data_IF_946160487948
#
_entry.id   IF_946160487948
#
_cell.length_a   1.000
_cell.length_b   1.000
_cell.length_c   1.000
_cell.angle_alpha   90.00
_cell.angle_beta   90.00
_cell.angle_gamma   90.00
#
_symmetry.space_group_name_H-M   'P 1'
#
loop_
_entity.id
_entity.type
_entity.pdbx_description
1 polymer ?
#
# COMPACT_ATOMS: atom_id res chain seq x y z
N UNK A 1 15.40 -14.79 6.51
CA UNK A 1 16.45 -13.43 6.22
C UNK A 1 15.65 -12.57 5.75
N UNK A 2 15.63 -11.01 6.08
CA UNK A 2 15.12 -10.05 5.79
C UNK A 2 16.01 -9.49 4.15
N UNK A 3 15.31 -9.80 3.22
CA UNK A 3 16.64 -9.24 2.17
C UNK A 3 15.83 -7.95 2.09
N UNK A 4 16.75 -6.61 1.50
CA UNK A 4 15.82 -5.62 0.48
C UNK A 4 16.59 -5.82 -1.13
N UNK A 5 15.57 -5.31 -2.12
CA UNK A 5 14.88 -5.39 -3.17
C UNK A 5 14.96 -3.86 -3.41
N UNK A 6 15.87 -3.57 -4.82
CA UNK A 6 14.73 -2.32 -5.34
C UNK A 6 13.61 -2.05 -5.76
N UNK A 7 13.18 -0.79 -5.13
CA UNK A 7 11.54 -0.66 -5.90
C UNK A 7 11.64 -0.28 -7.56
N UNK A 8 10.63 -1.04 -8.13
CA UNK A 8 10.55 -0.95 -9.28
C UNK A 8 9.61 0.02 -9.77
N UNK A 9 10.15 1.42 -9.94
CA UNK A 9 9.52 2.72 -10.66
C UNK A 9 8.73 2.38 -11.84
N UNK A 10 9.63 1.96 -12.42
CA UNK A 10 8.79 1.99 -14.35
C UNK A 10 7.54 1.01 -14.07
N UNK A 11 7.37 -0.11 -13.17
CA UNK A 11 6.09 -1.07 -12.60
C UNK A 11 5.27 0.03 -12.49
N UNK A 12 5.34 0.37 -11.14
CA UNK A 12 4.38 1.47 -10.32
C UNK A 12 3.94 2.69 -11.38
N UNK A 13 4.94 3.65 -11.96
CA UNK A 13 4.67 4.18 -12.78
C UNK A 13 3.52 3.84 -14.37
N UNK A 14 3.88 2.73 -15.08
CA UNK A 14 3.24 2.08 -15.89
C UNK A 14 1.71 1.18 -15.26
N UNK A 15 1.32 1.17 -14.01
CA UNK A 15 -0.01 0.75 -13.15
C UNK A 15 -0.48 1.85 -13.16
N UNK A 16 0.09 3.20 -12.90
CA UNK A 16 -0.82 4.62 -12.42
C UNK A 16 -1.53 5.05 -13.46
N UNK A 17 -0.42 4.92 -15.25
CA UNK A 17 -1.26 5.45 -15.84
C UNK A 17 -2.39 4.18 -16.61
N UNK A 18 -2.51 3.77 -16.36
CA UNK A 18 -3.05 2.32 -16.97
C UNK A 18 -4.58 2.48 -16.44
N UNK A 19 -4.35 2.56 -14.76
CA UNK A 19 -5.63 2.81 -14.20
C UNK A 19 -6.55 3.89 -13.55
N UNK A 20 -5.81 5.03 -13.91
CA UNK A 20 -5.56 6.58 -13.26
C UNK A 20 -6.74 6.87 -13.68
N UNK A 21 -7.98 6.74 -14.88
CA UNK A 21 -9.27 7.03 -14.66
C UNK A 21 -9.90 6.11 -14.95
N UNK A 22 -10.02 4.75 -14.75
CA UNK A 22 -10.43 3.75 -14.44
C UNK A 22 -10.06 3.00 -13.11
N UNK A 23 -10.93 2.28 -12.64
CA UNK A 23 -10.57 0.94 -11.30
C UNK A 23 -10.69 -0.47 -11.47
N UNK A 24 -9.14 -0.49 -11.01
CA UNK A 24 -9.18 -2.17 -11.47
C UNK A 24 -10.29 -3.03 -10.16
N UNK A 25 -10.78 -4.05 -10.72
CA UNK A 25 -11.52 -4.97 -10.44
C UNK A 25 -11.11 -5.62 -8.96
N UNK A 26 -10.03 -5.53 -8.88
CA UNK A 26 -9.44 -6.35 -7.88
C UNK A 26 -9.65 -5.72 -6.37
N UNK A 27 -10.00 -4.36 -6.44
CA UNK A 27 -10.13 -3.25 -5.45
C UNK A 27 -11.33 -2.72 -5.25
N UNK A 28 -11.66 -2.24 -4.22
CA UNK A 28 -13.07 -1.89 -4.07
C UNK A 28 -12.51 -0.24 -4.12
N UNK A 29 -13.63 0.65 -4.63
CA UNK A 29 -13.41 2.04 -5.13
C UNK A 29 -14.31 2.64 -3.88
N UNK A 30 -13.26 3.64 -3.24
CA UNK A 30 -13.43 4.14 -2.30
C UNK A 30 -14.26 5.39 -2.38
N UNK A 31 -14.12 5.69 -3.47
CA UNK A 31 -14.48 7.48 -3.71
C UNK A 31 -16.09 7.31 -3.09
N UNK A 32 -16.39 8.55 -2.18
CA UNK A 32 -17.70 8.43 -1.57
C UNK A 32 -17.47 8.03 -0.27
N UNK A 33 -16.57 7.34 -0.10
CA UNK A 33 -16.34 6.68 1.62
C UNK A 33 -15.23 6.95 1.80
N UNK A 34 -15.13 8.56 1.89
CA UNK A 34 -13.86 8.73 2.72
C UNK A 34 -12.45 9.67 1.55
N UNK A 35 -12.50 8.58 0.33
CA UNK A 35 -12.03 8.94 -0.77
C UNK A 35 -10.63 7.96 -1.01
N UNK A 36 -10.69 7.80 -2.50
CA UNK A 36 -10.04 6.73 -3.41
C UNK A 36 -8.56 6.53 -3.45
N UNK A 37 -7.86 8.16 -3.07
CA UNK A 37 -6.46 8.44 -3.30
C UNK A 37 -5.28 7.30 -3.03
N UNK A 38 -5.30 7.06 -1.78
CA UNK A 38 -4.30 6.27 -0.77
C UNK A 38 -4.36 4.70 -1.18
N UNK A 39 -5.54 4.55 -1.59
CA UNK A 39 -5.79 3.21 -1.95
C UNK A 39 -5.42 3.24 -3.46
N UNK A 40 -5.70 3.51 -4.24
CA UNK A 40 -4.85 4.02 -5.67
C UNK A 40 -3.16 4.08 -5.56
N UNK A 41 -3.05 4.64 -4.84
CA UNK A 41 -1.02 5.10 -4.41
C UNK A 41 -1.13 3.47 -3.77
N UNK A 42 -1.26 2.92 -3.30
CA UNK A 42 -1.20 1.62 -2.46
C UNK A 42 -0.90 0.81 -3.32
N UNK A 43 -1.80 0.87 -4.66
CA UNK A 43 -1.65 -0.41 -5.70
C UNK A 43 -1.11 0.06 -6.20
N UNK A 44 -0.83 1.46 -6.43
CA UNK A 44 0.74 2.17 -7.53
C UNK A 44 1.85 0.96 -7.22
N UNK A 45 2.27 1.20 -5.60
CA UNK A 45 3.36 1.05 -4.75
C UNK A 45 3.24 -0.69 -4.88
N UNK A 46 2.19 -1.15 -4.43
CA UNK A 46 2.17 -2.80 -5.22
C UNK A 46 2.73 -3.12 -6.10
N UNK A 47 2.12 -2.59 -7.31
CA UNK A 47 3.22 -2.55 -8.77
C UNK A 47 4.23 -2.92 -8.90
N UNK A 48 4.88 -1.86 -8.14
CA UNK A 48 6.63 -1.60 -8.14
C UNK A 48 7.10 -2.73 -6.85
N UNK A 49 6.43 -3.03 -6.11
CA UNK A 49 7.03 -4.03 -4.67
C UNK A 49 6.97 -5.38 -5.05
N UNK A 50 5.52 -5.63 -5.05
CA UNK A 50 5.04 -7.15 -5.13
C UNK A 50 4.97 -7.66 -3.80
N UNK A 51 5.25 -7.03 -2.64
CA UNK A 51 5.19 -7.30 -1.39
C UNK A 51 4.05 -6.45 -0.47
N UNK A 52 3.95 -7.16 0.58
CA UNK A 52 2.55 -6.72 1.34
C UNK A 52 3.51 -7.14 2.62
N UNK A 53 3.23 -5.86 3.83
CA UNK A 53 2.90 -6.63 5.10
C UNK A 53 1.90 -6.78 5.83
N UNK A 54 1.66 -8.04 5.73
CA UNK A 54 0.67 -8.47 6.34
C UNK A 54 0.29 -8.49 8.25
N UNK A 55 0.68 -7.77 8.57
CA UNK A 55 0.96 -7.46 10.54
C UNK A 55 -1.19 -6.52 10.73
N UNK A 56 -1.32 -7.42 11.13
CA UNK A 56 -2.48 -6.45 11.23
C UNK A 56 -2.83 -5.32 12.41
N UNK A 57 -3.29 -4.31 11.44
CA UNK A 57 -3.37 -3.16 12.33
C UNK A 57 -1.80 -2.09 11.52
N UNK A 58 -0.74 -2.52 12.16
CA UNK A 58 0.78 -1.75 11.58
C UNK A 58 1.04 -1.87 10.44
N UNK A 59 0.53 -3.33 9.67
CA UNK A 59 1.43 -3.36 8.33
C UNK A 59 0.76 -2.60 7.10
N UNK A 60 0.75 -3.15 5.87
CA UNK A 60 0.59 -2.67 4.28
C UNK A 60 -0.18 -3.81 3.83
N UNK A 61 -1.09 -3.89 3.62
CA UNK A 61 -1.91 -5.35 2.55
C UNK A 61 -3.21 -4.70 2.71
N UNK A 62 -3.96 -5.44 1.24
CA UNK A 62 -5.30 -6.11 0.97
C UNK A 62 -5.51 -7.13 0.47
N UNK A 63 -6.39 -7.90 1.17
CA UNK A 63 -7.31 -9.02 0.97
C UNK A 63 -8.39 -8.74 0.58
N UNK A 64 -9.06 -7.93 0.99
CA UNK A 64 -10.75 -7.75 0.79
C UNK A 64 -10.55 -6.67 1.40
N UNK A 65 -12.16 -5.56 0.63
CA UNK A 65 -12.70 -4.30 1.36
C UNK A 65 -11.83 -4.42 2.85
N UNK A 66 -13.37 -5.33 3.63
CA UNK A 66 -12.95 -5.85 5.02
C UNK A 66 -11.88 -6.34 5.86
N UNK A 67 -10.71 -6.55 4.96
CA UNK A 67 -9.12 -7.29 5.49
C UNK A 67 -8.25 -6.65 4.81
N UNK A 68 -8.23 -5.27 5.18
CA UNK A 68 -6.56 -4.58 5.14
C UNK A 68 -6.53 -3.92 6.02
N UNK A 69 -5.10 -3.46 5.95
CA UNK A 69 -4.60 -2.27 6.85
C UNK A 69 -5.17 -1.42 6.93
N UNK A 70 -5.10 -0.57 7.74
CA UNK A 70 -5.29 1.57 8.08
C UNK A 70 -4.41 1.84 6.86
N UNK A 71 -3.29 1.65 6.80
CA UNK A 71 -2.33 2.14 5.56
C UNK A 71 -2.06 1.79 4.72
N UNK A 72 -3.15 1.06 3.89
CA UNK A 72 -3.57 0.70 2.68
C UNK A 72 -4.38 1.95 2.06
N UNK A 73 -5.45 2.37 3.11
CA UNK A 73 -6.80 3.66 2.69
C UNK A 73 -6.37 4.77 3.27
N UNK A 74 -5.44 4.90 4.70
CA UNK A 74 -5.32 6.33 5.23
C UNK A 74 -3.82 7.18 4.55
N UNK A 75 -3.91 7.88 4.04
CA UNK A 75 -3.28 9.29 3.65
C UNK A 75 -2.21 9.61 5.37
N UNK A 76 -2.36 9.35 6.22
CA UNK A 76 -1.53 9.24 7.87
C UNK A 76 -0.99 8.13 7.82
N UNK A 77 -1.71 6.97 7.85
CA UNK A 77 -0.67 6.04 8.34
C UNK A 77 -0.18 5.35 6.87
N UNK A 78 -1.02 6.06 5.55
CA UNK A 78 0.05 5.13 4.77
C UNK A 78 2.11 5.95 4.98
N UNK A 79 1.66 7.00 5.12
CA UNK A 79 3.22 8.05 5.33
C UNK A 79 3.90 7.24 6.63
N UNK A 80 2.75 6.57 7.83
CA UNK A 80 3.43 6.36 8.84
C UNK A 80 4.31 5.23 8.72
N UNK A 81 3.45 4.46 8.19
CA UNK A 81 4.16 2.65 7.63
C UNK A 81 5.30 3.17 6.60
N UNK A 82 5.22 4.07 5.77
CA UNK A 82 6.30 4.12 4.99
C UNK A 82 7.70 4.30 4.82
N UNK A 83 7.62 5.68 6.32
CA UNK A 83 8.81 6.51 6.19
C UNK A 83 8.87 6.09 8.27
N UNK A 84 8.30 4.46 8.65
CA UNK A 84 8.68 4.07 9.59
C UNK A 84 8.54 4.98 10.93
N UNK A 85 7.40 5.35 11.17
CA UNK A 85 7.29 6.25 12.34
C UNK A 85 7.36 5.14 13.65
N UNK A 86 7.53 5.36 14.91
CA UNK A 86 8.19 4.93 16.12
C UNK A 86 7.02 3.63 16.33
N UNK A 87 6.02 3.90 15.74
CA UNK A 87 4.71 2.36 16.01
C UNK A 87 5.06 1.78 15.50
N UNK A 88 4.82 2.10 14.01
CA UNK A 88 5.10 1.30 12.92
C UNK A 88 6.46 0.46 12.81
N UNK A 89 7.43 1.17 12.94
CA UNK A 89 8.86 0.52 13.63
C UNK A 89 8.62 -0.57 14.05
N UNK A 90 8.08 -0.69 15.41
CA UNK A 90 8.50 -1.49 16.60
C UNK A 90 7.12 -2.76 16.31
N UNK A 91 5.79 -2.34 15.50
CA UNK A 91 4.42 -3.82 15.81
C UNK A 91 4.59 -3.62 14.28
N UNK A 92 5.10 -3.70 13.28
CA UNK A 92 5.33 -4.40 11.99
C UNK A 92 6.46 -5.28 11.72
N UNK A 93 6.12 -6.53 10.86
CA UNK A 93 6.95 -7.16 10.54
C UNK A 93 8.20 -6.42 10.07
N UNK A 94 8.50 -5.49 9.80
CA UNK A 94 9.36 -4.70 9.05
C UNK A 94 9.30 -5.80 7.43
N UNK A 95 8.52 -5.75 6.79
CA UNK A 95 8.36 -6.26 5.66
C UNK A 95 7.76 -5.07 4.77
N UNK A 96 8.35 -5.21 3.13
CA UNK A 96 7.12 -4.57 2.48
C UNK A 96 8.15 -3.05 2.21
N UNK A 97 7.45 -2.31 1.31
CA UNK A 97 8.17 -1.00 0.90
C UNK A 97 8.50 -0.18 2.35
N UNK A 98 9.54 0.56 1.87
CA UNK A 98 10.12 1.72 2.84
C UNK A 98 10.67 2.89 2.10
N UNK A 99 10.65 3.92 3.13
CA UNK A 99 11.19 5.10 2.74
C UNK A 99 11.29 6.13 3.52
N UNK A 100 11.25 7.40 2.87
CA UNK A 100 11.72 8.58 3.79
C UNK A 100 10.92 9.84 2.95
N UNK A 101 10.78 11.41 3.98
CA UNK A 101 10.71 12.13 3.81
C UNK A 101 11.52 13.05 2.87
N UNK A 102 11.32 13.61 1.82
CA UNK A 102 12.55 14.22 1.13
C UNK A 102 12.39 15.31 0.86
N UNK A 103 13.12 16.23 0.05
CA UNK A 103 13.10 17.72 -0.60
C UNK A 103 12.75 17.15 -2.28
N UNK A 104 12.34 18.51 -2.85
CA UNK A 104 12.14 18.08 -4.25
C UNK A 104 13.20 18.03 -5.03
N UNK A 105 13.96 18.30 -4.75
CA UNK A 105 15.15 17.98 -5.57
C UNK A 105 15.71 16.46 -5.57
N UNK A 106 14.97 15.71 -4.81
CA UNK A 106 15.73 14.07 -4.58
C UNK A 106 14.50 12.74 -4.97
N UNK A 107 13.16 13.75 -5.45
CA UNK A 107 11.82 13.20 -6.05
C UNK A 107 12.45 12.33 -7.31
N UNK A 108 12.34 11.31 -7.55
CA UNK A 108 12.42 10.33 -8.61
C UNK A 108 10.60 9.91 -9.17
N UNK A 109 10.72 9.13 -9.88
CA UNK A 109 9.75 8.68 -10.91
C UNK A 109 8.92 8.04 -10.33
N UNK A 110 7.83 7.71 -9.20
CA UNK A 110 7.13 6.61 -8.67
C UNK A 110 7.12 6.60 -6.97
N UNK A 111 7.59 7.91 -7.04
CA UNK A 111 7.67 8.54 -5.66
C UNK A 111 6.46 8.75 -5.19
N UNK A 112 6.00 9.23 -3.65
CA UNK A 112 4.35 10.13 -3.56
C UNK A 112 4.47 11.11 -3.22
N UNK A 113 3.80 12.25 -3.18
CA UNK A 113 2.81 13.10 -2.72
C UNK A 113 2.06 13.40 -1.98
N UNK A 114 2.06 13.99 -0.91
CA UNK A 114 0.64 14.09 0.32
C UNK A 114 0.45 15.56 0.32
N UNK A 115 -0.57 15.82 -0.07
CA UNK A 115 -0.90 17.67 -0.44
C UNK A 115 -1.95 18.55 1.27
N UNK A 116 -1.48 19.30 2.14
CA UNK A 116 -2.02 19.74 3.26
C UNK A 116 -2.51 20.54 2.95
N UNK A 117 -4.15 20.74 3.51
CA UNK A 117 -4.94 21.80 3.49
C UNK A 117 -4.50 22.90 4.52
N UNK A 118 -5.23 24.21 4.84
CA UNK A 118 -5.03 25.23 5.72
C UNK A 118 -4.86 25.07 7.20
N UNK A 119 -5.31 23.98 7.66
CA UNK A 119 -5.20 23.50 9.18
C UNK A 119 -3.79 22.90 9.28
N UNK A 120 -3.23 22.21 7.81
CA UNK A 120 -2.09 21.30 7.63
C UNK A 120 -1.99 20.17 8.02
N UNK A 121 -3.41 19.56 7.57
CA UNK A 121 -3.96 18.20 8.17
C UNK A 121 -3.82 17.60 5.78
N UNK A 122 -2.83 16.72 6.01
CA UNK A 122 -3.01 15.70 4.59
C UNK A 122 -4.24 14.92 4.68
N UNK A 123 -4.66 15.59 3.13
CA UNK A 123 -5.77 15.11 3.35
C UNK A 123 -5.88 14.33 1.86
N UNK A 124 -4.76 14.02 0.86
CA UNK A 124 -4.63 13.37 -0.32
C UNK A 124 -3.18 13.31 -0.52
N UNK A 125 -3.45 11.97 -1.40
CA UNK A 125 -2.13 11.16 -1.85
C UNK A 125 -2.21 11.12 -3.75
N UNK A 126 -0.73 11.07 -3.93
CA UNK A 126 -0.55 11.00 -5.14
C UNK A 126 0.56 10.40 -5.98
N UNK A 127 0.86 9.77 -6.73
CA UNK A 127 2.25 9.33 -7.63
C UNK A 127 2.76 10.38 -8.24
N UNK A 128 3.90 10.57 -8.42
CA UNK A 128 4.49 11.20 -9.62
C UNK A 128 4.94 10.20 -11.22
N UNK A 129 4.67 10.82 -11.72
CA UNK A 129 4.25 10.03 -13.10
C UNK A 129 5.51 10.72 -14.41
N UNK A 130 5.80 11.91 -14.27
CA UNK A 130 6.89 12.30 -14.99
C UNK A 130 6.86 13.68 -14.01
N UNK A 131 7.96 14.45 -15.08
CA UNK A 131 8.86 16.01 -15.06
C UNK A 131 8.60 16.93 -15.63
N UNK A 132 8.02 17.76 -15.88
CA UNK A 132 7.95 18.99 -16.75
C UNK A 132 9.21 20.20 -16.22
N UNK A 133 9.51 21.15 -17.20
CA UNK A 133 10.53 21.66 -16.91
C UNK A 133 10.17 23.10 -15.56
N UNK A 134 9.44 23.25 -15.09
CA UNK A 134 8.49 23.80 -14.12
C UNK A 134 7.55 23.21 -13.63
N UNK A 135 7.10 21.74 -13.73
CA UNK A 135 6.12 21.03 -12.74
C UNK A 135 6.13 19.90 -12.76
N UNK A 136 5.39 19.07 -11.81
CA UNK A 136 5.23 17.85 -11.68
C UNK A 136 4.63 17.12 -12.31
N UNK A 137 4.05 16.13 -12.95
CA UNK A 137 3.00 15.33 -13.27
C UNK A 137 2.91 14.12 -13.00
N UNK A 138 1.51 13.73 -12.76
CA UNK A 138 0.50 13.05 -11.42
C UNK A 138 -0.46 12.26 -12.12
N UNK A 139 0.08 11.07 -11.38
CA UNK A 139 -1.74 10.71 -11.42
C UNK A 139 -2.56 10.21 -9.97
N UNK A 140 -3.77 10.19 -9.99
CA UNK A 140 -4.33 10.31 -8.42
C UNK A 140 -6.03 9.63 -8.75
N UNK A 141 -6.71 8.79 -7.70
CA UNK A 141 -8.00 8.92 -7.65
C UNK A 141 -8.65 9.94 -6.55
N UNK A 142 -9.83 9.77 -6.39
CA UNK A 142 -10.95 10.75 -6.00
C UNK A 142 -11.34 11.81 -7.00
N UNK A 143 -10.07 12.93 -7.47
CA UNK A 143 -9.93 13.65 -8.83
C UNK A 143 -9.34 13.23 -9.52
N UNK A 144 -9.87 12.41 -10.26
CA UNK A 144 -8.99 11.31 -11.47
C UNK A 144 -8.14 12.24 -12.61
N UNK A 145 -7.12 11.54 -12.53
CA UNK A 145 -5.83 12.62 -12.94
C UNK A 145 -4.93 11.37 -13.44
N UNK A 146 -4.66 11.89 -14.60
CA UNK A 146 -3.89 11.33 -15.61
C UNK A 146 -2.56 12.20 -16.00
N UNK A 147 -1.51 12.21 -15.64
CA UNK A 147 -0.40 12.75 -16.01
C UNK A 147 -0.59 14.65 -16.12
N UNK A 148 -1.34 15.12 -14.48
CA UNK A 148 -1.82 16.13 -14.28
C UNK A 148 -0.94 17.05 -13.79
N UNK A 149 -0.40 18.17 -14.02
CA UNK A 149 0.43 18.98 -13.60
C UNK A 149 0.06 19.39 -12.16
N UNK A 150 0.75 19.05 -11.13
CA UNK A 150 0.64 19.40 -9.25
C UNK A 150 0.54 20.80 -9.71
N UNK A 151 0.91 21.80 -10.07
CA UNK A 151 0.29 23.30 -9.81
C UNK A 151 -1.00 23.81 -10.32
N UNK A 152 -1.71 22.38 -10.72
CA UNK A 152 -2.93 22.79 -11.22
C UNK A 152 -4.46 22.24 -9.70
N UNK A 153 -3.47 21.65 -8.61
CA UNK A 153 -4.51 21.42 -7.39
C UNK A 153 -4.20 22.65 -6.37
N UNK A 154 -5.05 22.77 -5.70
CA UNK A 154 -5.08 23.57 -4.60
C UNK A 154 -4.74 22.92 -3.55
N UNK A 155 -3.51 23.43 -2.51
CA UNK A 155 -2.87 23.07 -1.03
C UNK A 155 -2.15 24.19 -1.12
N UNK A 156 -2.46 23.88 0.69
CA UNK A 156 -1.27 24.79 1.25
C UNK A 156 0.00 24.42 1.46
N UNK A 157 0.25 23.42 1.96
CA UNK A 157 1.82 22.40 2.00
C UNK A 157 1.57 20.77 1.32
N UNK A 158 2.74 20.49 1.21
CA UNK A 158 2.66 19.28 0.52
C UNK A 158 4.29 18.52 0.97
N UNK A 159 4.17 17.10 1.01
CA UNK A 159 5.81 16.17 1.45
C UNK A 159 5.45 15.58 0.22
N UNK A 160 7.14 14.98 0.01
CA UNK A 160 7.45 13.98 -0.71
C UNK A 160 7.80 12.87 -0.03
N UNK A 161 7.62 11.69 -0.71
CA UNK A 161 7.70 9.98 0.18
C UNK A 161 8.07 9.58 -0.60
N UNK A 162 9.82 9.77 -0.74
CA UNK A 162 10.67 8.71 -1.28
C UNK A 162 10.86 6.99 -1.06
N UNK A 163 10.86 6.31 -1.90
CA UNK A 163 11.05 4.51 -1.50
C UNK A 163 12.38 4.49 -1.74
N UNK A 164 12.97 3.81 -0.54
CA UNK A 164 14.43 3.37 -0.85
C UNK A 164 14.27 2.32 -0.72
N UNK A 165 13.14 1.15 -1.20
CA UNK A 165 13.41 0.11 -1.54
C UNK A 165 12.20 -1.25 -0.81
N UNK A 166 12.30 -2.36 -1.03
CA UNK A 166 11.37 -3.13 -0.18
C UNK A 166 12.22 -4.20 0.41
N UNK A 167 11.71 -4.46 1.27
CA UNK A 167 12.04 -5.99 2.46
C UNK A 167 10.99 -7.22 2.18
N UNK A 168 11.97 -8.17 1.59
CA UNK A 168 11.44 -8.95 1.63
C UNK A 168 11.95 -10.38 2.27
N UNK A 169 11.22 -11.24 2.44
CA UNK A 169 12.17 -12.78 3.11
C UNK A 169 12.40 -13.44 1.64
N UNK A 170 11.08 -13.95 0.64
CA UNK A 170 11.49 -14.27 -0.23
C UNK A 170 11.40 -13.79 -1.81
N UNK A 171 11.77 -13.88 -2.51
CA UNK A 171 11.81 -12.83 -3.83
C UNK A 171 10.52 -13.74 -4.48
N UNK A 172 9.58 -12.41 -5.26
CA UNK A 172 8.78 -12.71 -5.69
C UNK A 172 8.37 -11.68 -6.63
N UNK A 173 8.25 -11.77 -8.31
CA UNK A 173 7.73 -10.66 -8.68
C UNK A 173 6.72 -11.13 -9.38
N UNK A 174 5.71 -11.93 -9.47
CA UNK A 174 4.94 -12.32 -10.60
C UNK A 174 3.41 -11.48 -10.32
N UNK A 175 3.79 -10.67 -9.32
CA UNK A 175 2.05 -10.06 -8.70
C UNK A 175 2.22 -8.83 -10.56
N UNK A 176 2.73 -7.91 -11.03
CA UNK A 176 3.05 -7.18 -11.81
C UNK A 176 2.01 -7.21 -13.44
N UNK A 177 1.85 -8.51 -13.68
CA UNK A 177 1.05 -8.76 -14.86
C UNK A 177 -0.41 -9.13 -14.25
N UNK A 178 -0.51 -9.73 -13.41
CA UNK A 178 -1.79 -9.51 -13.23
C UNK A 178 -2.20 -8.45 -12.55
N UNK A 179 -1.79 -8.05 -11.76
CA UNK A 179 -1.78 -6.45 -11.44
C UNK A 179 -2.27 -5.57 -12.56
N UNK A 180 -1.51 -5.42 -13.65
CA UNK A 180 -2.02 -4.54 -14.40
C UNK A 180 -3.12 -4.72 -15.31
N UNK A 181 -3.79 -6.01 -15.27
CA UNK A 181 -4.21 -6.66 -16.24
C UNK A 181 -5.71 -6.74 -15.32
N UNK A 182 -5.96 -6.66 -14.51
CA UNK A 182 -6.76 -6.51 -13.54
C UNK A 182 -7.35 -8.28 -13.19
N UNK A 183 -6.79 -9.00 -13.02
CA UNK A 183 -6.41 -10.24 -12.88
C UNK A 183 -6.25 -11.01 -11.49
N UNK A 184 -6.96 -11.37 -10.77
CA UNK A 184 -6.40 -12.26 -9.48
C UNK A 184 -5.22 -13.11 -9.67
N UNK A 185 -4.44 -12.81 -8.90
CA UNK A 185 -3.01 -14.36 -8.67
C UNK A 185 -3.95 -15.50 -8.94
N UNK A 186 -3.63 -16.47 -9.48
CA UNK A 186 -3.86 -17.62 -8.84
C UNK A 186 -2.50 -18.35 -8.22
N UNK A 187 -2.76 -18.07 -7.00
CA UNK A 187 -1.71 -18.95 -6.32
C UNK A 187 -2.41 -20.35 -5.73
N UNK A 188 -1.48 -21.08 -6.21
CA UNK A 188 -1.74 -22.56 -5.84
C UNK A 188 -1.64 -22.98 -4.10
N UNK A 189 -2.90 -22.86 -3.72
CA UNK A 189 -3.29 -23.10 -2.25
C UNK A 189 -2.37 -24.97 -1.75
N UNK A 190 -1.38 -24.47 -0.90
CA UNK A 190 -0.09 -25.86 -0.85
C UNK A 190 -0.63 -26.31 0.35
N UNK A 191 -2.30 -26.42 0.37
CA UNK A 191 -3.22 -27.33 1.17
C UNK A 191 -3.88 -27.20 0.64
N UNK A 192 -4.63 -26.95 -0.61
CA UNK A 192 -5.76 -27.07 -1.43
C UNK A 192 -5.77 -28.73 -1.52
N UNK A 193 -6.20 -29.24 -0.62
CA UNK A 193 -6.74 -30.78 -0.66
C UNK A 193 -6.53 -31.49 0.46
N UNK A 194 -6.06 -30.73 1.45
CA UNK A 194 -5.52 -31.10 3.09
C UNK A 194 -7.06 -30.97 3.87
N UNK A 195 -7.55 -32.28 4.13
CA UNK A 195 -8.49 -31.96 4.99
C UNK A 195 -8.09 -31.47 6.40
N UNK A 196 -9.29 -30.61 6.90
CA UNK A 196 -8.87 -30.09 8.51
C UNK A 196 -8.62 -31.01 9.01
N UNK A 197 -7.54 -30.96 10.50
CA UNK A 197 -7.85 -32.16 11.15
C UNK A 197 -9.36 -31.99 11.89
N UNK A 198 -9.17 -33.56 12.30
CA UNK A 198 -10.54 -33.98 12.73
C UNK A 198 -10.67 -32.93 13.90
N UNK A 199 -11.78 -32.51 14.30
CA UNK A 199 -11.54 -32.11 15.74
C UNK A 199 -11.33 -32.60 16.98
N UNK A 200 -9.99 -32.28 17.69
CA UNK A 200 -10.34 -33.44 18.95
C UNK A 200 -10.90 -33.22 20.50
N UNK A 201 -11.23 -34.59 20.24
CA UNK A 201 -12.64 -34.65 21.70
C UNK A 201 -11.92 -33.76 22.61
N UNK A 202 -12.99 -33.36 23.65
CA UNK A 202 -12.40 -32.59 24.39
C UNK A 202 -11.61 -33.60 25.60
N UNK A 203 -10.72 -32.68 26.03
CA UNK A 203 -9.85 -33.66 27.13
C UNK A 203 -10.98 -34.01 28.23
N UNK A 204 -10.58 -35.26 29.01
CA UNK A 204 -11.57 -35.58 29.71
C UNK A 204 -10.77 -35.52 31.23
N UNK A 205 -11.49 -34.64 32.08
CA UNK A 205 -11.06 -35.00 33.22
C UNK A 205 -10.23 -33.73 33.90
N UNK A 206 -11.03 -32.60 34.44
CA UNK A 206 -10.54 -32.38 35.79
C UNK A 206 -11.97 -31.66 36.95
N UNK A 207 -12.12 -32.89 37.91
CA UNK A 207 -13.34 -32.89 38.33
C UNK A 207 -12.84 -31.38 39.03
N UNK A 208 -13.96 -30.25 39.77
CA UNK A 208 -13.26 -29.65 40.71
C UNK A 208 -13.44 -29.70 41.90
N UNK A 209 -12.29 -29.28 42.21
CA UNK A 209 -12.23 -29.91 44.20
C UNK A 209 -13.24 -29.72 44.98
N UNK A 210 -14.22 -30.09 45.76
CA UNK A 210 -15.30 -29.76 46.93
C UNK A 210 -14.52 -28.55 48.07
N UNK A 211 -15.54 -27.69 48.00
CA UNK A 211 -15.53 -26.86 48.94
C UNK A 211 -15.99 -27.16 50.28
N UNK A 212 -15.45 -27.55 51.29
CA UNK A 212 -16.23 -27.27 52.68
C UNK A 212 -16.17 -26.51 53.21
#
# INVERSE_FOLDING_TARGET
>A
MILVKPYDRERAVTYAETWALRRNPLFLNFAGRGGDCTNFTSQCLLAGSCTMDFTPDFGWYYRTPEDRAPAWTSVAFFYDFITEQPVFATENAGIGPFGREVRAREIELGDFIQLADEAGDYYHTLIITGFEPNDILICAHTDDALNRRLSTYNYTSLRFIHIDGIRIEVPDDICFEPLLEGRAIEVEDPFDGAEPPAPQPPAEGSTPPDVL
#
